data_IF_024627373996
#
_entry.id   IF_024627373996
#
_cell.length_a   1.000
_cell.length_b   1.000
_cell.length_c   1.000
_cell.angle_alpha   90.00
_cell.angle_beta   90.00
_cell.angle_gamma   90.00
#
_symmetry.space_group_name_H-M   'P 1'
#
loop_
_entity.id
_entity.type
_entity.pdbx_description
1 polymer ?
#
# COMPACT_ATOMS: atom_id res chain seq x y z
N UNK A 1 -12.81 1.74 -10.29
CA UNK A 1 -11.96 0.31 -9.99
C UNK A 1 -11.79 0.42 -8.96
N UNK A 2 -12.13 -0.23 -7.68
CA UNK A 2 -11.72 0.00 -6.79
C UNK A 2 -10.82 -1.70 -5.74
N UNK A 3 -9.93 -1.22 -5.20
CA UNK A 3 -9.16 -1.52 -4.23
C UNK A 3 -10.15 -2.05 -2.52
N UNK A 4 -10.65 -2.63 -2.19
CA UNK A 4 -11.12 -2.80 -0.64
C UNK A 4 -9.49 -3.19 -0.05
N UNK A 5 -9.60 -1.81 0.91
CA UNK A 5 -8.03 -2.32 1.79
C UNK A 5 -9.12 -1.95 3.51
N UNK A 6 -9.03 -3.03 4.50
CA UNK A 6 -9.38 -3.24 5.68
C UNK A 6 -8.11 -2.65 6.93
N UNK A 7 -8.29 -1.87 7.62
CA UNK A 7 -7.60 -1.74 8.74
C UNK A 7 -7.90 -1.94 9.67
N UNK A 8 -7.20 -2.99 10.33
CA UNK A 8 -7.98 -3.12 12.02
C UNK A 8 -6.83 -2.87 12.95
N UNK A 9 -6.83 -1.76 13.72
CA UNK A 9 -5.99 -1.24 14.77
C UNK A 9 -6.07 -1.76 16.22
N UNK A 10 -5.22 -2.37 16.79
CA UNK A 10 -5.32 -3.04 17.77
C UNK A 10 -4.57 -2.21 18.92
N UNK A 11 -5.12 -2.73 20.32
CA UNK A 11 -4.48 -2.58 21.21
C UNK A 11 -3.04 -2.27 21.29
N UNK A 12 -1.57 -1.70 21.61
CA UNK A 12 -0.56 -1.87 21.59
C UNK A 12 -0.03 -1.70 20.32
N UNK A 13 -0.14 -0.47 19.95
CA UNK A 13 -0.08 -0.22 18.57
C UNK A 13 0.29 -1.29 17.28
N UNK A 14 -0.34 -2.59 17.51
CA UNK A 14 -0.67 -3.72 16.65
C UNK A 14 -1.26 -3.32 15.75
N UNK A 15 -1.29 -3.37 14.27
CA UNK A 15 -2.16 -2.70 13.69
C UNK A 15 -2.37 -4.53 12.29
N UNK A 16 -3.67 -4.58 11.48
CA UNK A 16 -3.15 -5.50 10.68
C UNK A 16 -4.18 -4.96 9.29
N UNK A 17 -3.57 -4.77 8.41
CA UNK A 17 -3.81 -4.42 7.06
C UNK A 17 -4.57 -5.65 6.44
N UNK A 18 -5.36 -5.79 5.37
CA UNK A 18 -6.24 -6.59 4.88
C UNK A 18 -6.28 -5.90 3.19
N UNK A 19 -5.60 -6.75 1.99
CA UNK A 19 -5.41 -6.25 1.04
C UNK A 19 -6.19 -7.39 0.19
N UNK A 20 -7.35 -7.07 -0.66
CA UNK A 20 -7.49 -8.21 -1.48
C UNK A 20 -6.66 -7.89 -3.25
N UNK A 21 -6.59 -9.52 -3.13
CA UNK A 21 -5.63 -9.67 -4.46
C UNK A 21 -6.38 -8.92 -5.35
N UNK A 22 -5.86 -8.79 -6.16
CA UNK A 22 -5.91 -8.17 -7.70
C UNK A 22 -5.49 -8.76 -8.63
N UNK A 23 -5.62 -8.98 -9.98
CA UNK A 23 -4.26 -8.96 -11.10
C UNK A 23 -3.65 -7.57 -11.34
N UNK A 24 -4.07 -6.68 -11.40
CA UNK A 24 -3.94 -5.11 -11.99
C UNK A 24 -2.63 -4.47 -10.60
N UNK A 25 -2.98 -5.37 -9.34
CA UNK A 25 -1.72 -4.99 -8.40
C UNK A 25 -0.68 -5.88 -7.67
N UNK A 26 -0.77 -6.98 -8.56
CA UNK A 26 0.10 -8.71 -8.22
C UNK A 26 1.76 -7.90 -8.29
N UNK A 27 1.97 -7.47 -8.78
CA UNK A 27 3.34 -6.94 -8.88
C UNK A 27 3.67 -6.13 -7.42
N UNK A 28 2.76 -5.05 -7.48
CA UNK A 28 2.93 -4.39 -6.21
C UNK A 28 3.08 -4.76 -4.31
N UNK A 29 2.08 -6.34 -4.52
CA UNK A 29 1.66 -7.12 -3.65
C UNK A 29 2.78 -7.55 -3.26
N UNK A 30 3.89 -7.95 -4.55
CA UNK A 30 5.12 -8.80 -4.09
C UNK A 30 5.99 -8.39 -3.93
N UNK A 31 5.94 -7.23 -4.59
CA UNK A 31 7.12 -5.76 -3.59
C UNK A 31 6.87 -5.33 -2.42
N UNK A 32 5.79 -5.44 -2.36
CA UNK A 32 5.49 -5.07 -0.92
C UNK A 32 5.41 -5.94 0.44
N UNK A 33 5.30 -7.20 -0.05
CA UNK A 33 5.79 -8.65 0.56
C UNK A 33 6.84 -8.73 1.14
N UNK A 34 8.12 -8.39 -0.64
CA UNK A 34 9.68 -8.72 -0.15
C UNK A 34 10.66 -7.48 0.60
N UNK A 35 9.51 -6.24 0.50
CA UNK A 35 10.07 -5.14 1.21
C UNK A 35 9.93 -5.42 2.91
N UNK A 36 8.74 -5.50 3.00
CA UNK A 36 8.03 -6.04 4.64
C UNK A 36 8.88 -7.15 5.11
N UNK A 37 9.12 -7.88 4.42
CA UNK A 37 10.04 -9.33 4.67
C UNK A 37 11.52 -8.88 5.31
N UNK A 38 11.96 -8.45 3.96
CA UNK A 38 13.46 -7.97 4.25
C UNK A 38 13.96 -6.08 5.67
N UNK A 39 13.14 -5.64 5.03
CA UNK A 39 13.25 -4.35 5.77
C UNK A 39 12.37 -4.23 7.31
N UNK A 40 11.28 -4.86 7.63
CA UNK A 40 11.24 -4.62 9.07
C UNK A 40 10.48 -5.87 9.84
N UNK A 41 11.35 -5.31 11.28
CA UNK A 41 11.46 -6.73 12.00
C UNK A 41 9.89 -6.70 12.55
N UNK A 42 9.82 -8.04 12.99
CA UNK A 42 7.99 -8.24 13.71
C UNK A 42 6.76 -8.21 12.46
N UNK A 43 6.77 -7.71 11.47
CA UNK A 43 5.73 -7.83 10.60
C UNK A 43 5.71 -9.16 10.31
N UNK A 44 4.70 -10.22 10.68
CA UNK A 44 3.85 -11.21 9.84
C UNK A 44 2.90 -11.01 8.53
N UNK A 45 3.87 -11.66 7.68
CA UNK A 45 2.82 -11.79 6.22
C UNK A 45 2.12 -12.70 6.38
N UNK A 46 0.40 -13.35 5.80
CA UNK A 46 -0.02 -13.74 5.64
C UNK A 46 -0.80 -13.89 4.55
N UNK A 47 0.19 -14.77 3.62
CA UNK A 47 -0.70 -14.61 1.87
C UNK A 47 -1.50 -15.59 1.83
N UNK A 48 -3.30 -15.57 1.31
CA UNK A 48 -4.05 -15.95 1.45
C UNK A 48 -4.97 -16.25 -0.01
N UNK A 49 -5.21 -17.21 -0.33
CA UNK A 49 -6.24 -17.50 -1.92
C UNK A 49 -6.74 -15.91 -2.16
N UNK A 50 -7.43 -15.14 -1.44
CA UNK A 50 -8.05 -13.96 -2.29
C UNK A 50 -7.90 -12.79 -1.63
N UNK A 51 -6.45 -12.81 -0.28
CA UNK A 51 -6.47 -11.39 0.30
C UNK A 51 -4.85 -11.53 0.77
N UNK A 52 -4.32 -10.81 0.98
CA UNK A 52 -3.04 -10.45 1.49
C UNK A 52 -3.18 -9.97 3.03
N UNK A 53 -2.60 -10.60 4.17
CA UNK A 53 -2.70 -9.42 5.25
C UNK A 53 -1.35 -9.75 5.94
N UNK A 54 -1.03 -9.01 6.53
CA UNK A 54 0.00 -7.98 6.92
C UNK A 54 -0.62 -7.30 8.86
N UNK A 55 0.34 -8.05 8.96
CA UNK A 55 0.10 -7.59 10.96
C UNK A 55 1.62 -7.39 11.15
N UNK A 56 1.82 -6.15 11.92
CA UNK A 56 2.80 -5.10 12.46
C UNK A 56 2.84 -5.05 13.61
N UNK A 57 3.97 -5.45 14.55
CA UNK A 57 4.15 -5.23 15.82
C UNK A 57 4.44 -3.76 16.20
N UNK A 58 5.30 -3.02 16.00
CA UNK A 58 5.67 -1.51 16.06
C UNK A 58 6.59 -1.13 15.08
N UNK A 59 6.27 0.06 14.81
CA UNK A 59 7.43 0.81 13.65
C UNK A 59 7.09 1.99 12.72
N UNK A 60 7.03 3.16 13.04
CA UNK A 60 6.99 3.85 12.17
C UNK A 60 7.55 3.91 10.11
N UNK A 61 8.88 2.80 10.14
CA UNK A 61 8.90 2.77 8.85
C UNK A 61 8.18 1.65 8.63
N UNK A 62 6.95 0.48 9.43
CA UNK A 62 6.45 0.07 8.37
C UNK A 62 4.95 0.88 8.36
N UNK A 63 4.65 1.63 8.89
CA UNK A 63 3.57 2.60 8.54
C UNK A 63 3.87 3.44 7.52
N UNK A 64 5.09 3.83 7.37
CA UNK A 64 5.62 4.95 6.01
C UNK A 64 5.66 4.23 4.77
N UNK A 65 6.02 2.49 4.97
CA UNK A 65 6.03 1.36 3.64
C UNK A 65 4.37 0.98 3.59
N UNK A 66 3.51 1.40 3.91
CA UNK A 66 2.45 0.60 3.93
C UNK A 66 1.66 1.91 3.33
N UNK A 67 1.97 3.65 4.06
CA UNK A 67 1.33 4.24 3.31
C UNK A 67 1.80 4.74 1.27
N UNK A 68 3.00 4.72 1.93
CA UNK A 68 3.67 4.87 0.30
C UNK A 68 3.35 3.49 -0.77
N UNK A 69 2.71 2.29 -0.40
CA UNK A 69 2.16 1.41 -1.39
C UNK A 69 1.03 1.70 -1.31
N UNK A 70 -0.05 2.07 -0.21
CA UNK A 70 -1.61 2.67 -0.92
C UNK A 70 -1.59 3.49 -1.61
N UNK A 71 -0.66 4.94 -1.73
CA UNK A 71 -0.68 5.96 -2.61
C UNK A 71 -0.12 5.49 -4.04
N UNK A 72 0.60 5.06 -4.15
CA UNK A 72 1.16 4.00 -5.52
C UNK A 72 0.40 3.45 -6.21
N UNK A 73 -0.25 2.52 -4.99
CA UNK A 73 -2.11 1.26 -5.24
C UNK A 73 -2.83 2.19 -5.97
N UNK A 74 -2.85 3.35 -5.16
CA UNK A 74 -4.16 3.98 -5.84
C UNK A 74 -3.77 5.15 -7.35
N UNK A 75 -2.83 5.40 -7.35
CA UNK A 75 -1.92 5.73 -8.57
C UNK A 75 -1.87 5.60 -9.75
N UNK A 76 -1.76 3.96 -9.79
CA UNK A 76 -1.67 2.96 -10.90
C UNK A 76 -3.26 2.45 -10.72
N UNK A 77 -4.45 2.92 -10.58
CA UNK A 77 -5.73 2.27 -10.66
C UNK A 77 -6.20 3.12 -10.82
N UNK A 78 -6.10 4.27 -10.60
CA UNK A 78 -6.72 5.73 -11.01
C UNK A 78 -6.45 6.16 -12.40
N UNK A 79 -5.16 5.84 -12.89
CA UNK A 79 -4.20 6.50 -13.86
C UNK A 79 -4.36 8.03 -13.93
N UNK A 80 -4.11 8.39 -12.13
CA UNK A 80 -3.54 9.80 -11.85
C UNK A 80 -1.96 9.84 -12.30
N UNK A 81 -2.03 10.90 -13.72
CA UNK A 81 -0.60 11.22 -13.77
C UNK A 81 -0.94 12.45 -13.08
N UNK A 82 0.22 12.87 -12.34
CA UNK A 82 0.53 13.96 -11.48
C UNK A 82 1.03 14.85 -12.91
N UNK A 83 -0.09 15.25 -13.65
CA UNK A 83 0.33 16.16 -14.88
C UNK A 83 0.01 17.91 -13.80
N UNK A 84 0.70 18.34 -13.23
CA UNK A 84 0.54 19.76 -12.98
C UNK A 84 0.33 20.23 -14.45
N UNK A 85 -0.91 20.71 -14.62
CA UNK A 85 -1.08 21.68 -15.64
C UNK A 85 0.52 22.60 -16.01
N UNK A 86 1.74 22.83 -17.31
CA UNK A 86 1.85 23.88 -17.35
C UNK A 86 1.18 25.22 -17.26
N UNK A 87 1.42 25.80 -16.46
CA UNK A 87 0.58 27.43 -16.39
C UNK A 87 1.41 28.06 -17.86
N UNK A 88 0.43 27.87 -18.44
CA UNK A 88 0.72 28.49 -20.14
C UNK A 88 -0.23 28.92 -20.41
N UNK A 89 -1.19 30.11 -19.73
CA UNK A 89 -1.26 31.46 -20.59
C UNK A 89 -1.06 32.29 -19.44
N UNK A 90 0.17 32.73 -19.93
CA UNK A 90 0.85 34.13 -20.57
C UNK A 90 0.79 34.46 -21.61
N UNK A 91 -0.58 34.78 -22.19
CA UNK A 91 -0.77 35.33 -23.87
C UNK A 91 -1.76 37.14 -23.47
N UNK A 92 -0.38 37.49 -23.54
CA UNK A 92 -0.23 39.75 -23.80
C UNK A 92 -0.91 39.77 -23.16
#
# INVERSE_FOLDING_TARGET
MEISLKINIHKNQQFSLIIKKRPKIAGLLTNLTNILKAGCNGVVVKDQDKHLQITSFEGAATLSILQTFIEVAYIKISGYNDTKEPDSKKDF
#
